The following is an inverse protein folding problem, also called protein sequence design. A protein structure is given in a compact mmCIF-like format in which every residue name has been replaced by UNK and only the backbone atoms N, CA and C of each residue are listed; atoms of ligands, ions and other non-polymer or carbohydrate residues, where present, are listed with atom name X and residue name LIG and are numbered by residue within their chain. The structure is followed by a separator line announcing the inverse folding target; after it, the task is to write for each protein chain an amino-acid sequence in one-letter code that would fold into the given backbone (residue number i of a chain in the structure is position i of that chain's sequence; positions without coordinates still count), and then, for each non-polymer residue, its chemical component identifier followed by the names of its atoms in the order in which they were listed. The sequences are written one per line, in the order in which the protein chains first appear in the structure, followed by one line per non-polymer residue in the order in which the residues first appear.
data_IF_624408440173
#
_entry.id   IF_624408440173
#
_cell.length_a   1.000
_cell.length_b   1.000
_cell.length_c   1.000
_cell.angle_alpha   90.00
_cell.angle_beta   90.00
_cell.angle_gamma   90.00
#
_symmetry.space_group_name_H-M   'P 1'
#
loop_
_entity.id
_entity.type
_entity.pdbx_description
1 polymer ?
#
# COMPACT_ATOMS: atom_id res chain seq x y z
N UNK A 1 30.20 6.01 3.59
CA UNK A 1 29.25 6.13 4.15
C UNK A 1 28.36 4.58 4.26
N UNK A 2 27.92 4.32 5.17
CA UNK A 2 27.49 3.28 5.95
C UNK A 2 25.91 3.57 5.07
N UNK A 3 25.64 2.23 3.85
CA UNK A 3 23.88 2.45 3.78
C UNK A 3 23.35 1.29 4.42
N UNK A 4 24.03 0.05 5.00
CA UNK A 4 23.26 -1.36 5.47
C UNK A 4 22.25 -0.89 5.88
N UNK A 5 21.69 0.10 6.89
CA UNK A 5 20.30 0.33 7.45
C UNK A 5 19.73 0.40 5.89
N UNK A 6 19.98 1.65 5.64
CA UNK A 6 19.02 1.95 4.17
C UNK A 6 18.31 0.92 3.10
N UNK A 7 19.34 -0.37 2.96
CA UNK A 7 19.35 -1.01 2.17
C UNK A 7 18.49 -2.44 2.57
N UNK A 8 18.52 -2.07 3.71
CA UNK A 8 17.64 -3.69 4.93
C UNK A 8 16.23 -2.89 4.62
N UNK A 9 15.36 -1.78 5.10
CA UNK A 9 14.83 -1.06 4.58
C UNK A 9 14.03 -1.30 3.44
N UNK A 10 14.79 -0.50 2.74
CA UNK A 10 14.30 -0.42 1.50
C UNK A 10 14.05 -2.08 0.74
N UNK A 11 14.76 -2.98 1.27
CA UNK A 11 14.39 -4.11 1.03
C UNK A 11 12.97 -4.80 1.37
N UNK A 12 12.94 -4.39 2.68
CA UNK A 12 11.65 -4.60 3.21
C UNK A 12 10.74 -4.00 2.70
N UNK A 13 10.85 -3.09 2.71
CA UNK A 13 9.55 -2.44 1.91
C UNK A 13 9.33 -2.60 0.24
N UNK A 14 10.08 -3.45 -0.49
CA UNK A 14 9.90 -4.23 -1.76
C UNK A 14 9.13 -5.10 -1.80
N UNK A 15 9.88 -6.02 -0.12
CA UNK A 15 9.55 -7.58 -0.09
C UNK A 15 7.84 -6.84 0.10
N UNK A 16 7.53 -6.15 1.21
CA UNK A 16 5.99 -6.50 1.81
C UNK A 16 5.07 -5.23 0.39
N UNK A 17 5.83 -4.45 0.15
CA UNK A 17 4.48 -3.69 -1.14
C UNK A 17 4.43 -4.59 -2.27
N UNK A 18 5.40 -5.34 -2.87
CA UNK A 18 4.83 -6.26 -3.94
C UNK A 18 3.73 -7.32 -3.57
N UNK A 19 4.10 -7.67 -2.50
CA UNK A 19 2.76 -8.27 -2.01
C UNK A 19 1.48 -8.36 -1.21
N UNK A 20 1.53 -6.57 -1.40
CA UNK A 20 0.28 -5.62 -1.01
C UNK A 20 -0.32 -5.46 -2.12
N UNK A 21 0.71 -5.20 -3.32
CA UNK A 21 0.21 -4.93 -4.39
C UNK A 21 -0.66 -6.13 -4.74
N UNK A 22 -0.11 -6.80 -5.04
CA UNK A 22 -0.54 -8.79 -5.69
C UNK A 22 -2.08 -8.76 -5.10
N UNK A 23 -2.10 -8.93 -3.93
CA UNK A 23 -3.37 -8.48 -3.04
C UNK A 23 -4.28 -7.78 -3.56
N UNK A 24 -4.13 -6.26 -4.06
CA UNK A 24 -4.60 -5.51 -4.12
C UNK A 24 -5.41 -5.76 -5.50
N UNK A 25 -4.79 -6.35 -6.81
CA UNK A 25 -5.17 -6.50 -7.97
C UNK A 25 -5.74 -7.30 -8.06
N UNK A 26 -5.77 -8.57 -7.30
CA UNK A 26 -6.77 -9.85 -7.08
C UNK A 26 -8.13 -9.07 -6.72
N UNK A 27 -8.06 -8.84 -5.62
CA UNK A 27 -9.18 -7.92 -4.41
C UNK A 27 -10.09 -6.81 -5.97
N UNK A 28 -9.52 -5.83 -6.32
CA UNK A 28 -9.82 -5.18 -7.43
C UNK A 28 -10.55 -5.85 -8.50
N UNK A 29 -10.15 -7.28 -9.53
CA UNK A 29 -10.33 -8.30 -9.80
C UNK A 29 -11.74 -8.91 -9.35
N UNK A 30 -11.84 -9.31 -8.01
CA UNK A 30 -12.89 -9.45 -7.68
C UNK A 30 -14.69 -8.87 -7.40
N UNK A 31 -13.93 -7.42 -7.17
CA UNK A 31 -15.43 -6.89 -6.69
C UNK A 31 -15.51 -5.93 -8.23
N UNK A 32 -14.80 -6.19 -8.87
CA UNK A 32 -15.61 -6.01 -10.39
C UNK A 32 -16.46 -7.22 -10.70
N UNK A 33 -16.42 -8.69 -10.79
CA UNK A 33 -16.79 -9.63 -11.04
C UNK A 33 -18.03 -9.37 -10.15
N UNK A 34 -17.91 -8.59 -8.81
CA UNK A 34 -19.48 -8.37 -8.08
C UNK A 34 -20.24 -7.48 -8.75
N UNK A 35 -19.75 -6.55 -9.73
CA UNK A 35 -20.47 -5.58 -10.39
C UNK A 35 -19.91 -4.27 -9.59
N UNK A 36 -19.20 -4.38 -8.88
CA UNK A 36 -18.70 -2.88 -8.38
C UNK A 36 -17.15 -2.45 -9.00
N UNK A 37 -17.42 -1.76 -10.24
CA UNK A 37 -16.03 -1.31 -11.18
C UNK A 37 -15.66 -0.53 -10.33
N UNK A 38 -16.12 0.48 -9.73
CA UNK A 38 -15.22 1.66 -9.46
C UNK A 38 -14.08 1.14 -8.44
N UNK A 39 -15.06 0.58 -7.12
CA UNK A 39 -14.33 0.06 -6.15
C UNK A 39 -13.00 -0.72 -6.62
N UNK A 40 -13.18 -1.83 -7.62
CA UNK A 40 -12.36 -2.91 -8.52
C UNK A 40 -11.21 -1.70 -9.16
N UNK A 41 -11.74 -1.30 -9.85
CA UNK A 41 -10.47 0.11 -10.54
C UNK A 41 -9.82 1.11 -9.56
N UNK A 42 -10.64 1.02 -8.29
CA UNK A 42 -9.37 1.81 -7.27
C UNK A 42 -8.49 0.76 -6.78
N UNK A 43 -8.55 -0.36 -6.12
CA UNK A 43 -7.80 -1.11 -6.29
C UNK A 43 -6.77 -1.61 -7.14
N UNK A 44 -7.14 -1.50 -8.42
CA UNK A 44 -6.12 -1.99 -9.40
C UNK A 44 -4.82 -0.74 -9.76
N UNK A 45 -5.66 0.38 -9.91
CA UNK A 45 -4.90 1.36 -9.38
C UNK A 45 -3.92 1.43 -8.84
N UNK A 46 -4.19 1.47 -7.34
CA UNK A 46 -3.89 0.70 -5.85
C UNK A 46 -2.24 -0.01 -6.12
N UNK A 47 -2.70 -1.24 -6.90
CA UNK A 47 -1.41 -2.11 -7.45
C UNK A 47 -0.75 -1.55 -8.42
N UNK A 48 -1.03 -0.73 -9.46
CA UNK A 48 -0.03 0.22 -10.32
C UNK A 48 0.48 1.20 -9.79
N UNK A 49 0.20 1.77 -8.58
CA UNK A 49 0.86 2.54 -7.95
C UNK A 49 1.97 2.12 -6.47
N UNK A 50 2.00 0.88 -5.85
CA UNK A 50 2.23 0.29 -5.38
C UNK A 50 3.53 -0.30 -6.16
N UNK A 51 3.47 -1.01 -7.38
CA UNK A 51 4.69 -1.06 -8.33
C UNK A 51 5.87 -0.22 -9.19
N UNK A 52 5.08 1.08 -8.79
CA UNK A 52 5.89 2.44 -9.08
C UNK A 52 6.79 2.79 -7.70
N UNK A 53 6.13 2.28 -7.14
CA UNK A 53 7.23 2.72 -5.35
C UNK A 53 8.36 1.58 -5.71
N UNK A 54 8.02 0.27 -5.57
CA UNK A 54 8.75 -0.81 -5.88
C UNK A 54 9.47 -0.57 -6.71
N UNK A 55 9.25 0.10 -8.19
CA UNK A 55 10.68 0.08 -8.86
C UNK A 55 11.29 1.52 -8.51
N UNK A 56 11.17 2.43 -7.34
CA UNK A 56 12.02 3.51 -6.81
C UNK A 56 13.14 2.68 -5.93
N UNK A 57 12.11 2.11 -4.92
CA UNK A 57 13.02 1.84 -4.10
C UNK A 57 13.74 0.79 -4.81
N UNK A 58 13.56 -0.66 -5.89
CA UNK A 58 14.80 -0.92 -6.63
C UNK A 58 15.63 -0.50 -7.08
N UNK A 59 15.66 0.97 -7.45
CA UNK A 59 16.67 1.63 -8.32
C UNK A 59 17.02 2.40 -7.10
N UNK A 60 16.98 2.81 -6.40
CA UNK A 60 17.55 3.70 -5.13
C UNK A 60 18.91 2.45 -4.44
N UNK A 61 18.07 1.07 -4.53
CA UNK A 61 19.14 0.21 -3.45
C UNK A 61 20.59 -0.17 -4.86
N UNK A 62 19.64 -0.20 -6.23
CA UNK A 62 20.78 -0.29 -7.07
C UNK A 62 21.82 0.92 -7.08
N UNK A 63 21.20 1.69 -7.18
CA UNK A 63 21.96 3.30 -7.26
C UNK A 63 23.43 3.58 -5.85
N UNK A 64 22.74 2.14 -4.75
CA UNK A 64 23.60 2.01 -3.55
C UNK A 64 24.83 0.98 -3.85
N UNK A 65 24.67 0.70 -4.88
CA UNK A 65 25.58 -0.58 -5.21
C UNK A 65 25.17 -2.25 -4.78
N UNK A 66 23.68 -2.69 -4.64
CA UNK A 66 22.94 -3.54 -3.86
C UNK A 66 22.25 -3.91 -5.20
N UNK A 67 22.46 -5.41 -5.05
CA UNK A 67 21.44 -5.87 -6.09
C UNK A 67 20.19 -6.59 -5.30
N UNK A 68 18.71 -6.42 -5.66
CA UNK A 68 17.82 -6.48 -4.68
C UNK A 68 17.50 -8.12 -4.91
N UNK A 69 17.18 -8.42 -4.10
CA UNK A 69 16.36 -9.69 -3.79
C UNK A 69 14.94 -9.99 -4.08
N UNK A 70 14.36 -10.59 -4.76
CA UNK A 70 12.95 -11.29 -5.43
C UNK A 70 12.42 -11.94 -3.87
N UNK A 71 11.55 -11.50 -3.00
CA UNK A 71 11.05 -11.85 -1.71
C UNK A 71 9.51 -11.26 -2.10
N UNK A 72 8.50 -12.26 -2.38
CA UNK A 72 6.98 -11.53 -2.25
C UNK A 72 6.64 -12.32 -0.64
N UNK A 73 6.20 -11.29 0.28
CA UNK A 73 5.89 -11.60 1.25
C UNK A 73 4.53 -11.45 1.51
N UNK A 74 3.27 -12.43 1.05
CA UNK A 74 2.04 -12.32 1.41
C UNK A 74 1.58 -13.74 0.98
N UNK A 75 0.26 -13.82 2.35
CA UNK A 75 -0.15 -15.07 2.04
C UNK A 75 -1.63 -14.43 2.21
N UNK A 76 -2.99 -13.85 1.87
CA UNK A 76 -3.80 -13.35 2.19
C UNK A 76 -4.96 -14.38 1.30
N UNK A 77 -6.05 -14.29 1.89
CA UNK A 77 -7.50 -14.76 1.05
C UNK A 77 -8.24 -13.42 0.89
N UNK A 78 -9.23 -13.71 -0.33
CA UNK A 78 -9.80 -12.09 -0.49
C UNK A 78 -10.64 -12.31 0.44
N UNK A 79 -11.02 -11.16 0.22
CA UNK A 79 -12.15 -10.78 1.21
C UNK A 79 -13.16 -10.49 0.20
N UNK A 80 -14.88 -11.08 0.59
CA UNK A 80 -15.84 -10.39 -0.32
C UNK A 80 -16.72 -9.34 -0.25
N UNK A 81 -17.11 -9.15 1.20
CA UNK A 81 -17.65 -8.48 1.84
C UNK A 81 -16.89 -7.11 0.96
N UNK A 82 -17.11 -6.20 0.69
CA UNK A 82 -16.99 -4.74 0.40
C UNK A 82 -16.46 -3.66 2.02
N UNK A 83 -17.20 -4.03 2.39
CA UNK A 83 -17.12 -3.45 3.85
C UNK A 83 -15.76 -3.85 4.85
N UNK A 84 -16.30 -5.16 4.77
CA UNK A 84 -14.95 -6.08 5.58
C UNK A 84 -13.95 -5.63 5.26
N UNK A 85 -13.40 -5.45 3.87
CA UNK A 85 -12.56 -5.71 2.85
C UNK A 85 -11.77 -4.07 3.21
N UNK A 86 -12.69 -3.16 3.45
CA UNK A 86 -12.00 -2.03 4.27
C UNK A 86 -11.73 -1.33 5.38
N UNK A 87 -12.50 -2.27 6.09
CA UNK A 87 -11.98 -2.22 7.81
C UNK A 87 -10.08 -3.24 7.97
N UNK A 88 -10.57 -4.37 6.90
CA UNK A 88 -9.20 -4.84 6.68
C UNK A 88 -8.19 -4.39 6.52
N UNK A 89 -8.46 -3.58 5.04
CA UNK A 89 -7.29 -2.23 4.42
C UNK A 89 -7.03 -1.09 5.27
N UNK A 90 -7.77 -1.10 6.12
CA UNK A 90 -7.62 0.62 7.13
C UNK A 90 -6.77 0.08 8.36
N UNK A 91 -7.10 -1.14 8.63
CA UNK A 91 -6.16 -2.04 9.94
C UNK A 91 -4.41 -1.91 9.38
N UNK A 92 -3.94 -2.33 7.76
CA UNK A 92 -3.29 -2.63 7.42
C UNK A 92 -2.50 -1.51 7.08
N UNK A 93 -3.35 -0.52 6.49
CA UNK A 93 -2.72 0.53 6.21
C UNK A 93 -2.28 1.42 7.62
N UNK A 94 -2.86 1.31 8.70
CA UNK A 94 -2.63 2.20 10.20
C UNK A 94 -1.72 1.29 10.25
N UNK A 95 -1.43 0.25 10.56
CA UNK A 95 -0.19 -0.11 10.83
C UNK A 95 1.66 -0.01 10.02
N UNK A 96 1.27 0.14 8.92
CA UNK A 96 2.28 0.30 7.72
C UNK A 96 2.42 1.74 8.09
N UNK A 97 1.77 2.89 8.57
CA UNK A 97 2.05 4.34 8.41
C UNK A 97 2.89 4.46 9.81
N UNK A 98 2.39 3.49 10.56
CA UNK A 98 2.98 3.73 11.81
C UNK A 98 4.50 2.81 11.79
N UNK A 99 5.12 2.04 11.27
CA UNK A 99 5.75 1.55 10.83
C UNK A 99 7.15 2.54 9.96
N UNK A 100 5.86 2.87 9.39
CA UNK A 100 6.92 4.02 8.29
C UNK A 100 7.05 5.12 8.97
N UNK A 101 7.11 5.92 10.40
CA UNK A 101 6.61 6.81 11.43
C UNK A 101 8.23 6.60 12.37
N UNK A 102 8.36 4.76 12.47
CA UNK A 102 9.22 4.68 13.09
C UNK A 102 10.72 4.35 12.41
N UNK A 103 10.31 4.26 11.23
CA UNK A 103 11.71 4.07 10.24
C UNK A 103 12.51 5.12 9.83
N UNK A 104 11.79 6.52 9.78
CA UNK A 104 11.56 8.00 9.16
C UNK A 104 13.29 8.20 10.09
N UNK A 105 13.03 8.03 10.86
CA UNK A 105 14.18 8.77 11.48
C UNK A 105 15.73 8.10 11.68
N UNK A 106 15.45 7.01 11.42
CA UNK A 106 16.87 5.92 10.66
C UNK A 106 17.40 6.11 9.69
N UNK A 107 16.60 6.81 8.54
CA UNK A 107 16.67 6.85 7.36
C UNK A 107 17.96 8.63 7.77
N UNK A 108 17.82 9.78 8.75
CA UNK A 108 18.16 10.55 8.52
C UNK A 108 19.42 10.98 7.93
N UNK A 109 20.62 10.02 8.30
CA UNK A 109 21.67 10.18 7.79
C UNK A 109 21.53 10.22 5.97
N UNK A 110 21.01 9.42 5.57
CA UNK A 110 20.64 8.73 3.92
C UNK A 110 19.31 10.09 3.40
N UNK A 111 19.82 11.60 3.46
CA UNK A 111 18.54 12.45 2.77
C UNK A 111 18.03 11.88 1.90
N UNK A 112 18.36 11.00 0.62
CA UNK A 112 17.91 11.17 -0.67
C UNK A 112 16.96 9.81 -0.39
N UNK A 113 17.30 8.52 0.75
CA UNK A 113 16.12 7.72 0.63
C UNK A 113 15.22 8.31 1.62
N UNK A 114 15.65 9.47 2.78
CA UNK A 114 14.60 9.69 3.67
C UNK A 114 13.99 10.59 2.57
N UNK A 115 13.68 11.14 1.38
CA UNK A 115 13.04 11.87 0.79
C UNK A 115 11.99 10.94 -0.11
N UNK A 116 12.39 10.37 -0.29
CA UNK A 116 12.00 8.82 -1.04
C UNK A 116 10.87 8.38 -0.13
N UNK A 117 11.48 8.39 1.14
CA UNK A 117 10.33 7.46 1.95
C UNK A 117 9.41 8.34 2.33
N UNK A 118 9.68 9.46 2.76
CA UNK A 118 8.91 10.52 3.24
C UNK A 118 7.32 10.95 2.15
N UNK A 119 7.68 10.81 0.29
CA UNK A 119 6.74 10.64 -0.57
C UNK A 119 6.15 9.74 0.08
N UNK A 120 6.43 8.05 0.04
CA UNK A 120 6.27 7.31 0.11
C UNK A 120 4.66 7.17 1.38
N UNK A 121 5.42 7.63 2.39
CA UNK A 121 4.95 7.75 3.67
C UNK A 121 3.24 9.10 3.15
N UNK A 122 3.36 9.69 2.70
CA UNK A 122 2.21 11.14 2.68
C UNK A 122 1.41 9.96 0.98
N UNK A 123 1.95 8.94 0.07
CA UNK A 123 0.84 8.09 -0.46
C UNK A 123 0.00 7.74 0.70
N UNK A 124 0.70 6.79 1.13
CA UNK A 124 0.22 5.92 2.40
C UNK A 124 -0.69 6.40 3.43
N UNK A 125 -0.38 7.75 3.70
CA UNK A 125 -1.28 8.14 4.90
C UNK A 125 -2.63 8.83 3.57
N UNK A 126 -2.70 9.16 2.74
CA UNK A 126 -3.30 9.44 1.58
C UNK A 126 -4.55 8.37 1.61
N UNK A 127 -4.19 7.16 1.19
CA UNK A 127 -4.90 5.81 1.24
C UNK A 127 -5.30 5.35 2.22
N UNK A 128 -4.74 5.76 3.89
CA UNK A 128 -5.51 5.04 4.92
C UNK A 128 -6.68 6.59 5.04
N UNK A 129 -6.18 7.83 4.67
CA UNK A 129 -7.67 8.71 4.96
C UNK A 129 -8.77 8.14 4.38
N UNK A 130 -8.44 7.79 2.68
CA UNK A 130 -9.70 7.22 1.86
C UNK A 130 -10.74 5.89 2.39
N UNK A 131 -10.07 4.94 2.96
CA UNK A 131 -10.21 4.42 3.66
C UNK A 131 -11.10 4.52 4.55
N UNK A 132 -10.90 5.44 6.06
CA UNK A 132 -11.37 6.02 6.70
C UNK A 132 -12.73 6.99 5.72
N UNK A 133 -12.59 7.55 5.42
CA UNK A 133 -13.76 8.15 4.75
C UNK A 133 -14.70 7.91 4.25
N UNK A 134 -14.50 6.23 3.25
CA UNK A 134 -15.56 5.22 2.89
C UNK A 134 -16.09 4.99 4.27
N UNK A 135 -15.25 4.16 4.94
CA UNK A 135 -16.13 4.16 6.15
C UNK A 135 -17.29 4.88 6.70
N UNK A 136 -16.54 5.79 7.07
CA UNK A 136 -17.32 7.32 7.58
C UNK A 136 -18.77 7.16 6.70
N UNK A 137 -18.71 7.16 5.25
CA UNK A 137 -19.61 7.27 4.62
C UNK A 137 -20.67 6.21 4.45
N UNK A 138 -20.22 5.02 4.73
CA UNK A 138 -20.75 3.60 4.65
C UNK A 138 -21.69 4.21 5.78
N UNK A 139 -21.33 4.48 7.31
CA UNK A 139 -21.96 5.01 8.17
C UNK A 139 -23.50 5.98 7.84
N UNK A 140 -22.75 6.95 7.23
CA UNK A 140 -23.61 8.20 7.34
C UNK A 140 -24.82 7.68 6.16
N UNK A 141 -24.54 6.98 4.69
CA UNK A 141 -25.37 6.68 3.69
C UNK A 141 -26.18 5.51 3.90
N UNK A 142 -25.81 3.84 4.51
CA UNK A 142 -25.61 2.92 4.68
C UNK A 142 -24.94 2.25 3.33
N UNK A 143 -24.80 0.83 3.83
CA UNK A 143 -24.27 0.26 2.71
C UNK A 143 -24.20 0.09 1.68
N UNK A 144 -25.84 -0.22 1.71
CA UNK A 144 -26.64 -0.16 0.23
C UNK A 144 -26.42 0.79 -0.71
N UNK A 145 -27.16 2.15 -0.61
CA UNK A 145 -26.27 3.44 -0.98
C UNK A 145 -24.77 3.71 -1.47
N UNK A 146 -24.03 3.68 -0.41
CA UNK A 146 -22.29 3.23 -1.00
C UNK A 146 -22.23 2.22 -2.06
N UNK A 147 -22.79 1.28 -1.97
CA UNK A 147 -22.36 0.05 -3.20
C UNK A 147 -22.78 0.26 -4.26
N UNK A 148 -24.15 1.16 -4.34
CA UNK A 148 -24.63 1.83 -5.85
C UNK A 148 -23.42 2.65 -6.02
N UNK A 149 -22.94 3.44 -5.18
CA UNK A 149 -21.64 4.17 -5.68
C UNK A 149 -20.82 4.05 -6.29
N UNK A 150 -20.11 2.13 -5.96
CA UNK A 150 -19.18 1.49 -6.57
C UNK A 150 -19.32 0.90 -7.65
N UNK A 151 -20.92 0.75 -8.42
CA UNK A 151 -21.09 0.19 -9.25
C UNK A 151 -20.33 0.75 -10.85
#
# INVERSE_FOLDING_TARGET
MDFTTTIQISQMIVNELAGSAFVHKMQGQLFKSQGFAKLGQKYIDHYTEEMEWVEKYTDRMLDLGCVPEVKVCSQAALIEDPKAYLEADLKLQKEGVETLYKIMPTLAADPTTYDLTKAYLLDEEEDLYWDEEQLDLIEKIGIQNWLVKQM
#
